data_IF_807351535795
#
_entry.id   IF_807351535795
#
_cell.length_a   1.000
_cell.length_b   1.000
_cell.length_c   1.000
_cell.angle_alpha   90.00
_cell.angle_beta   90.00
_cell.angle_gamma   90.00
#
_symmetry.space_group_name_H-M   'P 1'
#
loop_
_entity.id
_entity.type
_entity.pdbx_description
1 polymer ?
#
# COMPACT_ATOMS: atom_id res chain seq x y z
N UNK A 1 2.94 -16.26 -3.99
CA UNK A 1 2.80 -15.29 -4.61
C UNK A 1 3.46 -15.39 -5.83
N UNK A 2 4.49 -15.75 -5.69
CA UNK A 2 6.29 -15.72 -6.58
C UNK A 2 5.66 -17.24 -7.14
N UNK A 3 6.43 -17.69 -8.36
CA UNK A 3 6.56 -19.04 -8.36
C UNK A 3 8.19 -19.53 -8.11
N UNK A 4 9.08 -19.00 -7.78
CA UNK A 4 10.20 -18.75 -7.31
C UNK A 4 10.50 -18.26 -5.63
N UNK A 5 11.51 -18.71 -5.60
CA UNK A 5 12.03 -18.50 -4.26
C UNK A 5 12.75 -17.02 -3.92
N UNK A 6 13.26 -16.57 -4.77
CA UNK A 6 14.57 -15.79 -5.24
C UNK A 6 13.87 -14.23 -4.65
N UNK A 7 13.46 -13.91 -4.53
CA UNK A 7 12.67 -12.01 -4.61
C UNK A 7 12.58 -12.59 -2.88
N UNK A 8 11.74 -13.08 -2.19
CA UNK A 8 11.18 -13.23 -0.90
C UNK A 8 12.06 -14.23 0.96
N UNK A 9 13.02 -14.72 -0.56
CA UNK A 9 13.78 -15.76 0.90
C UNK A 9 15.35 -15.77 0.34
N UNK A 10 16.09 -16.53 1.10
CA UNK A 10 17.38 -16.70 0.45
C UNK A 10 17.96 -17.97 0.34
N UNK A 11 16.90 -18.49 -0.98
CA UNK A 11 16.87 -19.12 -1.47
C UNK A 11 17.24 -18.75 -3.17
N UNK A 12 16.88 -19.70 -3.66
CA UNK A 12 16.88 -19.60 -5.46
C UNK A 12 16.43 -20.83 -6.19
N UNK A 13 15.24 -20.12 -6.79
CA UNK A 13 14.89 -21.42 -7.69
C UNK A 13 13.27 -21.62 -7.96
N UNK A 14 12.64 -22.18 -9.01
CA UNK A 14 11.03 -22.38 -8.43
C UNK A 14 10.40 -23.11 -7.63
N UNK A 15 9.82 -22.70 -6.77
CA UNK A 15 9.30 -23.75 -5.78
C UNK A 15 8.78 -25.11 -6.07
N UNK A 16 8.10 -25.25 -7.16
CA UNK A 16 7.72 -26.75 -7.38
C UNK A 16 9.16 -27.50 -7.80
N UNK A 17 10.32 -26.83 -7.64
CA UNK A 17 11.48 -27.56 -8.14
C UNK A 17 12.46 -27.93 -6.79
N UNK A 18 11.71 -27.34 -6.07
CA UNK A 18 12.01 -28.11 -4.01
C UNK A 18 11.33 -28.55 -3.63
N UNK A 19 11.39 -29.27 -2.84
CA UNK A 19 11.56 -30.43 -1.58
C UNK A 19 10.83 -29.20 -0.46
N UNK A 20 9.96 -29.67 0.18
CA UNK A 20 9.08 -29.15 1.36
C UNK A 20 10.14 -28.66 2.77
N UNK A 21 11.21 -29.65 2.72
CA UNK A 21 11.99 -29.51 3.96
C UNK A 21 13.60 -28.50 3.14
N UNK A 22 13.49 -28.64 1.54
CA UNK A 22 14.35 -27.27 0.84
C UNK A 22 13.97 -25.92 1.82
N UNK A 23 12.25 -25.61 1.19
CA UNK A 23 11.71 -24.69 1.37
C UNK A 23 11.20 -24.03 2.82
N UNK A 24 10.97 -24.80 3.52
CA UNK A 24 11.33 -24.68 5.15
C UNK A 24 12.74 -24.54 5.94
N UNK A 25 13.83 -24.22 4.85
CA UNK A 25 15.15 -24.29 5.15
C UNK A 25 15.20 -23.12 5.00
N UNK A 26 15.00 -22.20 4.25
CA UNK A 26 15.46 -21.12 3.86
C UNK A 26 14.92 -19.94 5.21
N UNK A 27 15.18 -18.52 4.81
CA UNK A 27 14.54 -17.40 5.46
C UNK A 27 13.97 -16.74 4.94
N UNK A 28 12.70 -16.10 5.18
CA UNK A 28 12.64 -15.07 4.64
C UNK A 28 13.05 -13.54 4.88
N UNK A 29 12.86 -13.05 3.93
CA UNK A 29 13.52 -11.38 3.76
C UNK A 29 12.21 -10.36 4.23
N UNK A 30 13.01 -9.41 4.89
CA UNK A 30 11.89 -8.14 5.03
C UNK A 30 11.16 -7.87 4.54
N UNK A 31 10.06 -7.13 4.56
CA UNK A 31 9.08 -6.79 3.63
C UNK A 31 8.66 -7.10 1.97
N UNK A 32 8.85 -6.73 0.85
CA UNK A 32 8.18 -6.99 -0.77
C UNK A 32 9.84 -7.73 -0.61
N UNK A 33 11.02 -7.92 0.25
CA UNK A 33 12.13 -8.73 -0.61
C UNK A 33 12.97 -8.24 -1.50
N UNK A 34 13.83 -8.57 -2.56
CA UNK A 34 14.58 -8.17 -3.21
C UNK A 34 16.14 -8.70 -3.12
N UNK A 35 17.25 -7.77 -3.86
CA UNK A 35 18.43 -8.73 -3.80
C UNK A 35 18.86 -8.05 -2.20
N UNK A 36 18.53 -6.62 -2.32
CA UNK A 36 19.69 -6.50 -0.85
C UNK A 36 18.28 -6.72 0.56
N UNK A 37 17.40 -6.59 0.17
CA UNK A 37 16.48 -7.12 1.88
C UNK A 37 17.13 -8.07 2.96
N UNK A 38 17.40 -7.03 3.63
CA UNK A 38 17.58 -7.99 5.23
C UNK A 38 17.42 -9.21 5.48
N UNK A 39 17.30 -10.28 5.87
CA UNK A 39 16.53 -11.61 5.88
C UNK A 39 16.28 -11.54 7.38
N UNK A 40 15.21 -12.29 7.62
CA UNK A 40 14.34 -12.21 8.91
C UNK A 40 15.03 -13.52 9.73
N UNK A 41 14.27 -13.81 10.80
CA UNK A 41 14.34 -14.75 11.50
C UNK A 41 13.31 -15.87 10.93
N UNK A 42 12.37 -15.40 10.44
CA UNK A 42 11.39 -16.23 9.99
C UNK A 42 11.50 -17.22 8.92
N UNK A 43 10.92 -17.98 9.04
CA UNK A 43 10.57 -19.48 7.57
C UNK A 43 9.74 -19.18 6.73
N UNK A 44 9.51 -19.98 5.83
CA UNK A 44 7.92 -20.62 4.85
C UNK A 44 7.19 -21.07 5.80
N UNK A 45 6.20 -21.03 6.08
CA UNK A 45 4.75 -21.81 6.68
C UNK A 45 4.12 -22.43 5.62
N UNK A 46 3.95 -24.07 6.36
CA UNK A 46 2.90 -24.67 5.18
C UNK A 46 1.97 -23.85 5.52
N UNK A 47 1.15 -24.01 4.67
CA UNK A 47 -1.05 -23.99 4.63
C UNK A 47 -1.35 -24.76 5.98
N UNK A 48 -1.14 -25.86 6.48
CA UNK A 48 -1.80 -26.00 7.67
C UNK A 48 -1.15 -25.29 9.11
N UNK A 49 0.27 -25.16 9.05
CA UNK A 49 1.12 -24.10 9.94
C UNK A 49 0.47 -22.88 10.22
N UNK A 50 0.02 -22.35 8.87
CA UNK A 50 -0.44 -21.13 9.18
C UNK A 50 -2.38 -20.89 9.66
N UNK A 51 -3.00 -21.92 8.96
CA UNK A 51 -4.21 -22.23 9.58
C UNK A 51 -4.35 -22.72 11.00
N UNK A 52 -3.14 -23.32 11.38
CA UNK A 52 -3.13 -23.59 13.04
C UNK A 52 -3.18 -21.85 13.77
N UNK A 53 -2.16 -21.14 13.02
CA UNK A 53 -2.57 -20.00 13.89
C UNK A 53 -3.67 -19.03 13.70
N UNK A 54 -4.92 -19.19 12.60
CA UNK A 54 -5.73 -18.49 12.21
C UNK A 54 -6.92 -18.90 12.79
N UNK A 55 -6.50 -20.20 13.47
CA UNK A 55 -7.96 -21.66 13.67
C UNK A 55 -8.89 -20.56 14.88
N UNK A 56 -10.22 -19.83 14.51
CA UNK A 56 -11.20 -19.26 15.38
C UNK A 56 -10.78 -17.62 15.81
N UNK A 57 -9.94 -17.20 14.91
CA UNK A 57 -9.57 -15.57 14.58
C UNK A 57 -9.84 -14.86 13.84
N UNK A 58 -10.17 -15.40 12.57
CA UNK A 58 -10.31 -15.09 11.37
C UNK A 58 -10.42 -15.73 9.94
N UNK A 59 -10.89 -15.31 8.84
CA UNK A 59 -11.32 -15.76 8.04
C UNK A 59 -9.49 -15.90 7.00
N UNK A 60 -9.24 -16.39 5.68
CA UNK A 60 -8.74 -16.66 4.94
C UNK A 60 -8.83 -16.61 3.85
N UNK A 61 -8.56 -15.88 2.79
CA UNK A 61 -8.57 -15.51 1.47
C UNK A 61 -7.35 -16.70 0.71
N UNK A 62 -7.52 -17.36 -0.32
CA UNK A 62 -7.04 -18.05 -0.45
C UNK A 62 -6.35 -18.11 -2.03
N UNK A 63 -5.59 -17.12 -2.42
CA UNK A 63 -5.19 -16.61 -3.37
C UNK A 63 -4.44 -17.64 -4.10
N UNK A 64 -4.48 -17.88 -5.84
CA UNK A 64 -3.51 -18.78 -6.97
C UNK A 64 -3.69 -20.30 -6.07
N UNK A 65 -4.78 -20.24 -5.56
CA UNK A 65 -5.34 -22.11 -5.18
C UNK A 65 -5.70 -22.99 -5.63
N UNK A 66 -6.82 -21.88 -6.74
CA UNK A 66 -7.71 -23.05 -7.48
C UNK A 66 -7.27 -24.10 -8.48
N UNK A 67 -5.93 -23.69 -9.04
CA UNK A 67 -5.54 -25.40 -9.79
C UNK A 67 -5.02 -26.01 -8.78
N UNK A 68 -4.93 -26.36 -7.35
CA UNK A 68 -4.72 -27.19 -6.55
C UNK A 68 -5.66 -27.20 -4.75
N UNK A 69 -6.96 -26.83 -5.21
CA UNK A 69 -7.68 -26.77 -4.96
C UNK A 69 -8.25 -27.86 -4.31
N UNK A 70 -8.49 -29.11 -4.52
CA UNK A 70 -8.78 -30.20 -4.00
C UNK A 70 -7.39 -30.88 -2.96
N UNK A 71 -6.04 -30.07 -2.86
CA UNK A 71 -5.34 -30.37 -2.32
C UNK A 71 -5.15 -29.44 -0.96
N UNK A 72 -5.81 -28.03 -1.22
CA UNK A 72 -6.07 -27.05 -0.09
C UNK A 72 -7.12 -27.67 0.39
N UNK A 73 -8.13 -27.90 0.07
CA UNK A 73 -9.15 -28.68 0.75
C UNK A 73 -8.81 -29.22 1.70
N UNK A 74 -8.16 -30.91 1.05
CA UNK A 74 -7.94 -31.92 2.46
C UNK A 74 -6.74 -31.66 3.42
N UNK A 75 -5.85 -30.73 3.08
CA UNK A 75 -5.19 -29.50 4.20
C UNK A 75 -6.42 -29.15 5.33
N UNK A 76 -7.53 -28.48 4.67
CA UNK A 76 -8.37 -27.57 5.43
C UNK A 76 -9.44 -28.51 5.95
N UNK A 77 -9.78 -29.74 5.35
CA UNK A 77 -10.30 -31.12 6.54
C UNK A 77 -9.47 -31.40 7.35
N UNK A 78 -8.23 -31.73 7.70
CA UNK A 78 -7.28 -32.11 8.53
C UNK A 78 -6.94 -31.24 9.62
N UNK A 79 -7.06 -29.59 9.25
CA UNK A 79 -6.69 -29.22 9.64
C UNK A 79 -8.07 -28.64 10.81
N UNK A 80 -9.15 -29.31 10.25
CA UNK A 80 -10.48 -28.56 10.81
C UNK A 80 -10.81 -27.28 10.76
N UNK A 81 -10.54 -26.31 9.81
CA UNK A 81 -10.77 -24.95 9.45
C UNK A 81 -11.27 -24.73 7.88
N UNK A 82 -11.83 -25.25 7.05
CA UNK A 82 -12.60 -25.43 6.12
C UNK A 82 -13.52 -23.81 5.86
N UNK A 83 -14.73 -23.97 7.12
CA UNK A 83 -15.30 -23.01 7.83
C UNK A 83 -14.49 -21.69 7.62
N UNK A 84 -13.28 -21.59 7.77
CA UNK A 84 -12.21 -20.40 8.00
C UNK A 84 -11.72 -20.03 6.70
N UNK A 85 -11.83 -20.74 5.83
CA UNK A 85 -11.23 -20.56 4.28
C UNK A 85 -11.98 -19.91 3.21
N UNK A 86 -12.28 -18.90 2.64
CA UNK A 86 -12.72 -18.84 1.32
C UNK A 86 -12.21 -19.22 0.17
N UNK A 87 -11.74 -20.17 -0.41
CA UNK A 87 -11.52 -20.54 -2.14
C UNK A 87 -11.98 -19.19 -2.54
N UNK A 88 -11.11 -18.81 -3.81
CA UNK A 88 -11.49 -18.10 -4.75
C UNK A 88 -11.06 -18.31 -6.23
N UNK A 89 -11.66 -17.82 -7.43
CA UNK A 89 -11.18 -17.99 -8.59
C UNK A 89 -11.91 -16.82 -9.77
N UNK A 90 -11.47 -16.99 -10.45
CA UNK A 90 -12.30 -16.65 -11.81
C UNK A 90 -12.90 -17.26 -12.81
N UNK A 91 -13.06 -18.60 -12.46
CA UNK A 91 -12.95 -19.85 -13.14
C UNK A 91 -14.43 -20.10 -13.69
N UNK A 92 -14.95 -20.65 -14.82
CA UNK A 92 -16.32 -21.17 -15.19
C UNK A 92 -17.24 -20.88 -13.93
N UNK A 93 -18.16 -20.79 -13.70
CA UNK A 93 -19.13 -21.13 -12.93
C UNK A 93 -19.52 -22.69 -12.80
N UNK A 94 -19.67 -23.14 -14.19
CA UNK A 94 -19.97 -24.82 -13.88
C UNK A 94 -18.87 -25.74 -13.47
N UNK A 95 -17.65 -25.43 -13.54
CA UNK A 95 -16.55 -25.87 -12.78
C UNK A 95 -16.65 -25.44 -11.67
N UNK A 96 -17.09 -24.15 -10.74
CA UNK A 96 -17.14 -23.60 -9.19
C UNK A 96 -18.30 -24.48 -8.55
N UNK A 97 -19.02 -24.99 -9.24
CA UNK A 97 -20.39 -25.09 -8.81
C UNK A 97 -20.16 -26.87 -8.88
N UNK A 98 -19.28 -27.83 -9.49
CA UNK A 98 -18.83 -28.73 -9.40
C UNK A 98 -18.21 -29.14 -7.79
N UNK A 99 -17.14 -28.01 -7.50
CA UNK A 99 -16.16 -27.82 -6.32
C UNK A 99 -16.87 -27.53 -5.19
N UNK A 100 -18.04 -26.84 -5.42
CA UNK A 100 -18.73 -26.21 -4.12
C UNK A 100 -19.93 -27.47 -3.75
N UNK A 101 -20.73 -27.94 -4.74
CA UNK A 101 -21.12 -29.23 -4.55
C UNK A 101 -20.35 -30.70 -3.44
N UNK A 102 -19.42 -30.15 -3.58
CA UNK A 102 -18.00 -31.68 -3.52
C UNK A 102 -18.79 -31.69 -1.59
N UNK A 103 -18.15 -30.62 -0.68
CA UNK A 103 -19.18 -30.24 0.39
C UNK A 103 -19.65 -28.80 0.77
N UNK A 104 -20.80 -28.38 1.21
CA UNK A 104 -21.58 -27.54 1.45
C UNK A 104 -20.63 -26.31 2.77
N UNK A 105 -19.35 -26.62 3.15
CA UNK A 105 -18.86 -26.37 4.07
C UNK A 105 -17.81 -25.30 3.45
N UNK A 106 -18.04 -25.25 2.76
CA UNK A 106 -17.16 -24.58 1.55
C UNK A 106 -17.29 -23.04 1.33
N UNK A 107 -16.49 -22.42 1.38
CA UNK A 107 -17.05 -20.80 1.28
C UNK A 107 -15.84 -20.13 0.03
N UNK A 108 -16.72 -19.65 -0.64
CA UNK A 108 -16.18 -19.20 -2.38
C UNK A 108 -16.30 -17.43 -2.58
N UNK A 109 -15.29 -17.02 -2.84
CA UNK A 109 -15.61 -15.78 -3.79
C UNK A 109 -15.40 -16.00 -5.09
N UNK A 110 -15.92 -15.43 -5.43
CA UNK A 110 -16.12 -15.38 -7.34
C UNK A 110 -15.10 -13.72 -7.97
N UNK A 111 -14.07 -14.07 -8.78
CA UNK A 111 -13.74 -12.84 -9.38
C UNK A 111 -13.76 -12.57 -10.57
N UNK A 112 -14.25 -11.47 -10.45
CA UNK A 112 -15.03 -10.64 -11.69
C UNK A 112 -14.23 -9.52 -12.40
N UNK A 113 -14.18 -9.87 -13.85
CA UNK A 113 -13.34 -9.20 -14.88
C UNK A 113 -14.44 -8.51 -16.01
N UNK A 114 -14.39 -7.63 -17.19
CA UNK A 114 -15.10 -7.73 -17.83
C UNK A 114 -15.32 -8.87 -18.71
N UNK A 115 -14.48 -9.05 -18.85
CA UNK A 115 -14.31 -10.96 -19.54
C UNK A 115 -15.63 -11.57 -19.05
N UNK A 116 -15.43 -12.13 -17.62
CA UNK A 116 -16.78 -13.00 -17.56
C UNK A 116 -17.72 -12.15 -16.61
N UNK A 117 -18.04 -10.75 -16.36
CA UNK A 117 -19.35 -9.89 -16.26
C UNK A 117 -20.67 -10.44 -16.80
N UNK A 118 -20.56 -11.05 -17.59
CA UNK A 118 -21.61 -11.94 -18.35
C UNK A 118 -22.41 -12.85 -17.51
N UNK A 119 -21.56 -13.66 -16.81
CA UNK A 119 -22.17 -14.76 -15.70
C UNK A 119 -21.90 -14.86 -14.89
N UNK A 120 -22.53 -13.41 -13.91
CA UNK A 120 -22.50 -13.42 -12.93
C UNK A 120 -24.04 -13.83 -11.99
N UNK A 121 -25.39 -14.30 -12.72
CA UNK A 121 -26.32 -14.91 -12.67
C UNK A 121 -26.28 -16.41 -12.81
N UNK A 122 -24.82 -16.61 -12.94
CA UNK A 122 -24.91 -18.49 -13.61
C UNK A 122 -24.86 -18.99 -12.17
N UNK A 123 -24.29 -18.74 -10.96
CA UNK A 123 -24.39 -19.58 -9.80
C UNK A 123 -26.21 -19.79 -9.39
N UNK A 124 -26.25 -21.20 -9.27
CA UNK A 124 -28.04 -21.70 -8.81
C UNK A 124 -28.38 -22.18 -7.74
N UNK A 125 -27.23 -23.12 -6.94
CA UNK A 125 -27.57 -23.87 -6.55
C UNK A 125 -26.62 -23.36 -4.72
N UNK A 126 -25.24 -22.74 -5.41
CA UNK A 126 -24.54 -22.11 -3.72
C UNK A 126 -24.36 -20.92 -4.44
N UNK A 127 -24.48 -19.88 -3.70
CA UNK A 127 -24.01 -18.32 -4.01
C UNK A 127 -22.72 -17.82 -3.61
N UNK A 128 -21.62 -17.37 -4.04
CA UNK A 128 -20.80 -16.98 -3.32
C UNK A 128 -20.76 -16.24 -2.13
N UNK A 129 -19.84 -16.29 -1.33
CA UNK A 129 -19.86 -15.21 -0.09
C UNK A 129 -19.80 -14.22 -0.27
N UNK A 130 -18.89 -13.85 -1.31
CA UNK A 130 -18.54 -12.39 -2.49
C UNK A 130 -18.20 -12.83 -3.90
N UNK A 131 -18.61 -11.26 -4.37
CA UNK A 131 -17.32 -11.30 -5.67
C UNK A 131 -16.65 -10.29 -5.32
N UNK A 132 -15.50 -10.51 -6.18
CA UNK A 132 -14.21 -9.74 -6.15
C UNK A 132 -14.27 -9.06 -7.24
N UNK A 133 -15.05 -7.82 -7.31
CA UNK A 133 -15.07 -7.22 -8.57
C UNK A 133 -13.68 -5.93 -9.05
N UNK A 134 -12.77 -6.26 -10.10
CA UNK A 134 -11.86 -6.27 -10.40
C UNK A 134 -12.77 -4.74 -11.79
N UNK A 135 -11.85 -3.92 -11.64
CA UNK A 135 -12.04 -2.58 -12.92
C UNK A 135 -10.94 -1.49 -12.89
N UNK A 136 -11.17 -1.46 -14.35
CA UNK A 136 -10.22 -0.38 -14.62
C UNK A 136 -10.54 0.79 -14.96
N UNK A 137 -11.94 0.94 -15.64
CA UNK A 137 -12.89 2.05 -15.76
C UNK A 137 -14.33 1.70 -15.15
N UNK A 138 -14.63 2.85 -14.61
CA UNK A 138 -16.19 2.91 -14.54
C UNK A 138 -17.27 2.57 -15.92
N UNK A 139 -17.10 2.25 -16.68
CA UNK A 139 -18.22 2.12 -17.52
C UNK A 139 -18.09 0.67 -17.91
N UNK A 140 -17.36 -0.41 -17.05
CA UNK A 140 -17.30 -1.69 -17.49
C UNK A 140 -18.68 -2.35 -16.35
N UNK A 141 -19.09 -3.53 -17.35
CA UNK A 141 -20.72 -4.07 -16.85
C UNK A 141 -20.52 -4.53 -15.25
N UNK A 142 -19.20 -4.79 -14.89
CA UNK A 142 -19.34 -5.97 -13.44
C UNK A 142 -19.68 -4.59 -12.31
N UNK A 143 -19.04 -3.48 -12.37
CA UNK A 143 -19.27 -2.13 -11.17
C UNK A 143 -20.11 -1.15 -11.90
N UNK A 144 -21.52 -1.51 -12.92
CA UNK A 144 -22.31 -0.55 -12.76
C UNK A 144 -23.40 -0.20 -11.75
N UNK A 145 -24.22 0.65 -11.33
CA UNK A 145 -24.71 0.49 -10.12
C UNK A 145 -25.97 -0.17 -10.05
N UNK A 146 -26.65 -1.15 -11.13
CA UNK A 146 -27.85 -1.94 -11.15
C UNK A 146 -27.37 -3.53 -10.74
N UNK A 147 -26.08 -3.58 -11.21
CA UNK A 147 -25.29 -4.58 -11.38
C UNK A 147 -24.88 -4.80 -9.45
N UNK A 148 -24.04 -4.13 -9.41
CA UNK A 148 -23.59 -4.20 -7.84
C UNK A 148 -24.32 -4.06 -6.65
N UNK A 149 -26.14 -3.42 -6.80
CA UNK A 149 -27.46 -3.15 -6.32
C UNK A 149 -27.52 -5.04 -6.55
N UNK A 150 -27.59 -5.52 -7.54
CA UNK A 150 -27.86 -7.19 -7.24
C UNK A 150 -27.49 -7.47 -6.94
N UNK A 151 -26.40 -7.45 -7.09
CA UNK A 151 -25.10 -8.39 -6.33
C UNK A 151 -25.57 -8.25 -4.94
N UNK A 152 -25.46 -7.06 -4.27
CA UNK A 152 -25.37 -7.25 -3.17
C UNK A 152 -26.91 -7.35 -2.16
N UNK A 153 -28.35 -7.52 -2.98
CA UNK A 153 -29.04 -8.49 -2.49
C UNK A 153 -28.81 -9.78 -1.99
N UNK A 154 -27.93 -10.78 -2.49
CA UNK A 154 -27.53 -11.90 -2.36
C UNK A 154 -25.54 -12.80 -1.77
N UNK A 155 -24.74 -11.39 -1.80
CA UNK A 155 -23.53 -11.81 -1.91
C UNK A 155 -22.95 -10.17 -1.34
N UNK A 156 -21.79 -10.40 -0.98
CA UNK A 156 -20.87 -9.49 -0.72
C UNK A 156 -19.91 -8.92 -1.73
N UNK A 157 -19.65 -7.45 -2.11
CA UNK A 157 -19.02 -6.58 -2.53
C UNK A 157 -17.88 -6.68 -2.42
N UNK A 158 -17.02 -7.02 -2.84
CA UNK A 158 -15.29 -6.67 -2.29
C UNK A 158 -14.58 -6.45 -3.68
N UNK A 159 -13.89 -5.01 -3.14
CA UNK A 159 -13.23 -4.47 -4.02
C UNK A 159 -11.40 -4.16 -3.38
N UNK A 160 -10.59 -4.28 -4.17
CA UNK A 160 -8.87 -4.54 -4.03
C UNK A 160 -8.46 -2.63 -4.37
N UNK A 161 -8.24 -2.53 -3.25
CA UNK A 161 -7.64 -0.81 -3.46
C UNK A 161 -5.83 -1.08 -3.60
N UNK A 162 -5.14 -1.88 -3.45
CA UNK A 162 -4.08 -2.23 -4.09
C UNK A 162 -2.77 -1.48 -4.53
N UNK A 163 -3.18 -0.81 -5.57
CA UNK A 163 -2.29 -0.59 -6.81
C UNK A 163 -3.15 -0.39 -7.90
N UNK A 164 -2.39 0.75 -8.97
CA UNK A 164 -3.45 0.83 -10.03
C UNK A 164 -4.12 -0.24 -11.05
N UNK A 165 -5.21 -0.49 -11.10
CA UNK A 165 -5.65 -1.81 -12.47
C UNK A 165 -6.02 -2.75 -11.65
N UNK A 166 -6.86 -2.09 -10.21
CA UNK A 166 -7.63 -3.35 -9.78
C UNK A 166 -9.21 -2.37 -9.45
N UNK A 167 -9.27 -0.56 -8.84
CA UNK A 167 -10.52 -0.25 -9.28
C UNK A 167 -10.42 1.05 -9.95
N UNK A 168 -10.04 1.55 -11.03
CA UNK A 168 -10.42 2.35 -11.87
C UNK A 168 -9.44 3.75 -10.80
N UNK A 169 -8.20 3.61 -10.57
CA UNK A 169 -7.24 4.54 -10.04
C UNK A 169 -7.66 4.61 -8.23
N UNK A 170 -8.52 3.92 -7.84
CA UNK A 170 -8.69 4.29 -6.08
C UNK A 170 -7.93 2.80 -5.64
N UNK A 171 -6.60 3.31 -5.19
CA UNK A 171 -5.64 2.78 -4.48
C UNK A 171 -5.93 2.93 -2.95
N UNK A 172 -4.57 2.61 -2.44
CA UNK A 172 -4.13 2.70 -0.85
C UNK A 172 -3.72 4.16 -0.39
N UNK A 173 -2.74 4.86 -1.57
CA UNK A 173 -1.91 5.87 -1.80
C UNK A 173 -3.11 7.22 -2.07
N UNK A 174 -4.00 6.64 -3.26
CA UNK A 174 -4.88 7.54 -2.86
C UNK A 174 -5.88 8.10 -2.18
N UNK A 175 -6.02 6.59 -1.01
CA UNK A 175 -6.84 6.83 0.08
C UNK A 175 -5.93 7.79 1.27
N UNK A 176 -4.87 7.55 1.61
CA UNK A 176 -4.28 8.17 2.16
C UNK A 176 -3.77 9.69 1.86
N UNK A 177 -4.12 9.85 0.55
CA UNK A 177 -4.22 11.83 0.46
C UNK A 177 -5.28 12.14 0.57
N UNK A 178 -6.05 11.52 0.17
CA UNK A 178 -7.93 11.87 0.19
C UNK A 178 -8.77 10.57 0.37
N UNK A 179 -9.60 10.00 1.24
CA UNK A 179 -10.40 9.08 1.13
C UNK A 179 -11.33 9.39 0.28
N UNK A 180 -11.85 10.34 -0.09
CA UNK A 180 -12.54 10.68 -1.32
C UNK A 180 -12.44 10.10 -2.33
N UNK A 181 -11.20 10.04 -2.79
CA UNK A 181 -10.22 9.58 -3.98
C UNK A 181 -9.83 7.75 -3.71
N UNK A 182 -10.35 7.47 -2.91
CA UNK A 182 -9.78 5.60 -2.72
C UNK A 182 -10.84 5.12 -2.00
N UNK A 183 -10.56 4.94 -0.34
CA UNK A 183 -11.53 3.97 0.01
C UNK A 183 -13.12 4.32 0.48
N UNK A 184 -13.09 5.98 0.46
CA UNK A 184 -14.73 6.55 0.72
C UNK A 184 -15.17 6.47 -0.90
N UNK A 185 -14.49 6.19 -2.15
CA UNK A 185 -15.32 6.41 -3.44
C UNK A 185 -15.80 4.75 -3.50
N UNK A 186 -14.57 4.26 -3.04
CA UNK A 186 -15.08 2.43 -3.01
C UNK A 186 -16.83 2.06 -2.11
N UNK A 187 -16.09 2.75 -0.72
CA UNK A 187 -17.41 2.54 0.36
C UNK A 187 -18.62 3.40 -0.34
N UNK A 188 -18.67 4.54 -0.59
CA UNK A 188 -19.92 5.52 -0.97
C UNK A 188 -20.08 5.51 -2.18
N UNK A 189 -19.51 5.33 -2.97
CA UNK A 189 -20.23 5.18 -4.53
C UNK A 189 -20.13 3.45 -4.94
N UNK A 190 -19.54 2.71 -4.59
CA UNK A 190 -19.41 1.30 -5.27
C UNK A 190 -19.70 0.50 -4.35
N UNK A 191 -20.31 0.95 -3.40
CA UNK A 191 -21.17 0.26 -2.34
C UNK A 191 -20.39 -1.02 -1.83
N UNK A 192 -19.04 -1.09 -1.83
CA UNK A 192 -18.32 -2.35 -1.52
C UNK A 192 -18.37 -2.73 0.04
N UNK A 193 -18.51 -3.78 0.84
CA UNK A 193 -18.51 -4.71 1.83
C UNK A 193 -17.30 -4.78 2.49
N UNK A 194 -16.25 -5.19 1.54
CA UNK A 194 -14.84 -6.04 1.51
C UNK A 194 -13.97 -5.04 0.61
N UNK A 195 -13.17 -4.65 1.43
CA UNK A 195 -11.73 -4.21 0.88
C UNK A 195 -10.61 -5.12 1.03
N UNK A 196 -9.93 -5.17 0.21
CA UNK A 196 -8.52 -5.43 -0.07
C UNK A 196 -7.50 -4.55 0.42
N UNK A 197 -6.56 -4.50 1.02
CA UNK A 197 -5.77 -3.33 1.34
C UNK A 197 -4.16 -3.90 1.89
N UNK A 198 -3.04 -3.23 1.75
CA UNK A 198 -1.97 -3.06 1.85
C UNK A 198 -1.85 -2.81 3.01
N UNK A 199 -2.61 -1.40 3.63
CA UNK A 199 -2.83 -0.35 4.25
C UNK A 199 -4.25 -0.77 5.47
N UNK A 200 -4.33 -2.28 6.41
CA UNK A 200 -5.08 -2.42 7.19
C UNK A 200 -5.30 -1.51 8.21
N UNK A 201 -4.16 -0.91 9.29
CA UNK A 201 -4.44 -0.29 10.45
C UNK A 201 -4.80 1.07 9.88
N UNK A 202 -4.55 1.77 8.38
CA UNK A 202 -4.99 3.34 8.28
C UNK A 202 -6.47 2.73 7.63
N UNK A 203 -6.71 1.85 7.14
CA UNK A 203 -8.17 1.68 6.74
C UNK A 203 -9.04 0.80 8.29
N UNK A 204 -8.45 0.88 8.92
CA UNK A 204 -9.54 0.39 10.13
C UNK A 204 -9.66 2.03 10.58
N UNK A 205 -8.44 2.44 11.30
CA UNK A 205 -8.62 3.79 11.72
C UNK A 205 -10.03 4.96 10.86
N UNK A 206 -10.06 5.24 9.63
CA UNK A 206 -10.43 5.73 8.63
C UNK A 206 -12.07 5.32 9.11
N UNK A 207 -12.28 3.77 8.57
CA UNK A 207 -13.40 3.63 8.94
C UNK A 207 -14.07 3.72 10.33
N UNK A 208 -13.14 3.56 11.71
CA UNK A 208 -14.16 4.25 13.08
C UNK A 208 -13.96 5.59 13.03
N UNK A 209 -13.26 6.46 12.22
CA UNK A 209 -13.19 8.32 12.31
C UNK A 209 -14.31 8.57 11.54
N UNK A 210 -15.48 7.28 10.55
CA UNK A 210 -16.64 7.55 9.61
C UNK A 210 -17.75 7.06 10.97
N UNK A 211 -17.33 6.38 11.49
CA UNK A 211 -18.57 5.95 12.68
C UNK A 211 -19.14 6.87 13.22
N UNK A 212 -20.55 7.38 12.97
CA UNK A 212 -20.46 8.33 13.78
C UNK A 212 -21.41 7.84 15.33
N UNK A 213 -21.97 6.39 15.29
CA UNK A 213 -23.07 5.97 16.64
C UNK A 213 -21.48 5.75 17.46
N UNK A 214 -20.41 5.47 16.95
CA UNK A 214 -19.58 5.03 18.10
C UNK A 214 -18.40 6.17 18.36
N UNK A 215 -19.32 7.43 18.25
CA UNK A 215 -18.13 8.51 18.34
C UNK A 215 -17.14 8.90 16.81
N UNK A 216 -17.12 8.85 16.15
CA UNK A 216 -16.40 9.17 14.69
C UNK A 216 -16.87 10.91 13.86
N UNK A 217 -16.00 11.54 14.03
CA UNK A 217 -16.11 12.57 13.58
C UNK A 217 -16.30 13.08 12.05
N UNK A 218 -15.39 11.99 11.51
CA UNK A 218 -15.07 12.32 9.86
C UNK A 218 -14.41 12.83 9.56
N UNK A 219 -13.18 13.04 10.35
CA UNK A 219 -12.25 13.84 10.12
C UNK A 219 -10.73 12.63 10.14
N UNK A 220 -10.30 12.51 8.77
CA UNK A 220 -9.03 11.70 8.89
C UNK A 220 -8.00 12.18 7.45
N UNK A 221 -6.74 11.47 7.55
CA UNK A 221 -6.09 10.76 8.81
C UNK A 221 -6.03 12.15 10.17
N UNK A 222 -6.41 11.68 11.15
CA UNK A 222 -5.98 12.58 12.42
C UNK A 222 -4.89 12.89 12.59
N UNK A 223 -3.90 13.38 12.06
CA UNK A 223 -2.72 14.17 12.33
C UNK A 223 -2.75 14.49 14.27
N UNK A 224 -1.73 14.02 15.07
CA UNK A 224 -1.68 14.47 15.97
C UNK A 224 -1.94 16.04 16.28
N UNK A 225 -2.68 17.12 17.12
CA UNK A 225 -2.85 17.65 17.32
C UNK A 225 -1.83 19.21 17.50
N UNK A 226 -1.79 19.70 16.07
CA UNK A 226 -0.76 20.99 15.90
C UNK A 226 0.63 20.19 15.03
N UNK A 227 0.47 18.93 14.33
CA UNK A 227 1.21 19.08 13.37
C UNK A 227 1.15 18.91 12.24
N UNK A 228 2.17 18.97 11.04
CA UNK A 228 1.67 19.79 9.81
C UNK A 228 2.43 18.78 8.82
N UNK A 229 2.02 18.56 7.69
CA UNK A 229 2.64 18.28 6.49
C UNK A 229 2.65 19.12 5.30
N UNK A 230 4.04 18.83 4.94
CA UNK A 230 4.42 19.33 3.74
C UNK A 230 4.89 18.21 2.30
N UNK A 231 4.01 18.30 1.13
CA UNK A 231 4.56 17.40 0.46
C UNK A 231 5.38 17.39 -0.66
N UNK A 232 5.91 16.53 -0.91
CA UNK A 232 7.30 17.03 -1.65
C UNK A 232 7.16 17.82 -2.74
N UNK A 233 5.83 17.57 -3.66
CA UNK A 233 5.30 18.50 -4.80
C UNK A 233 5.39 19.89 -4.08
N UNK A 234 5.40 20.00 -3.02
CA UNK A 234 4.78 21.70 -2.33
C UNK A 234 6.18 22.20 -2.22
N UNK A 235 7.20 22.28 -3.28
CA UNK A 235 8.57 22.82 -2.96
C UNK A 235 8.27 24.07 -3.59
N UNK A 236 9.10 25.06 -3.14
CA UNK A 236 9.31 26.75 -3.59
C UNK A 236 8.93 27.27 -5.09
N UNK A 237 8.30 27.92 -5.63
CA UNK A 237 8.07 27.75 -6.68
C UNK A 237 9.03 29.35 -7.61
N UNK A 238 9.76 29.80 -6.33
CA UNK A 238 10.55 30.62 -6.21
C UNK A 238 12.05 30.07 -7.53
N UNK A 239 12.07 28.93 -8.45
CA UNK A 239 12.79 28.89 -9.75
C UNK A 239 13.88 28.15 -9.66
N UNK A 240 14.72 27.22 -10.72
CA UNK A 240 15.62 27.33 -10.76
C UNK A 240 16.46 28.08 -10.07
N UNK A 241 17.69 27.37 -9.37
CA UNK A 241 18.89 28.26 -8.64
C UNK A 241 18.29 29.14 -7.67
N UNK A 242 17.09 29.19 -6.85
CA UNK A 242 16.48 29.52 -5.82
C UNK A 242 15.90 28.70 -4.51
N UNK A 243 14.53 28.37 -5.71
CA UNK A 243 13.71 27.44 -5.02
C UNK A 243 14.26 25.76 -4.80
N UNK A 244 15.25 25.69 -5.86
CA UNK A 244 15.42 23.89 -6.10
C UNK A 244 16.71 24.11 -6.83
N UNK A 245 17.73 22.91 -7.02
CA UNK A 245 18.62 22.73 -7.77
C UNK A 245 17.96 21.18 -8.17
N UNK A 246 17.68 20.80 -9.20
CA UNK A 246 18.05 19.96 -9.84
C UNK A 246 19.04 19.43 -11.12
N UNK A 247 20.01 18.62 -10.83
CA UNK A 247 21.09 17.97 -12.31
C UNK A 247 20.67 18.48 -13.31
N UNK A 248 19.32 17.84 -13.69
CA UNK A 248 18.24 17.98 -15.15
C UNK A 248 17.87 19.34 -15.09
N UNK A 249 17.36 19.85 -16.22
CA UNK A 249 16.00 20.79 -16.52
C UNK A 249 14.76 20.52 -16.55
N UNK A 250 14.77 19.03 -16.92
CA UNK A 250 13.30 18.66 -17.34
C UNK A 250 12.76 17.64 -15.87
N UNK A 251 11.83 17.96 -15.84
CA UNK A 251 10.99 16.85 -14.57
C UNK A 251 10.58 15.61 -15.51
N UNK A 252 11.95 13.99 -15.23
CA UNK A 252 11.42 12.86 -16.15
C UNK A 252 10.60 12.13 -14.69
N UNK A 253 9.90 12.61 -13.85
CA UNK A 253 8.53 12.42 -13.52
C UNK A 253 7.66 11.90 -14.01
N UNK A 254 7.14 12.71 -14.76
CA UNK A 254 6.57 12.46 -16.18
C UNK A 254 5.33 13.94 -15.49
N UNK A 255 3.57 13.78 -15.43
CA UNK A 255 2.94 14.45 -15.56
C UNK A 255 1.83 14.73 -14.26
N UNK A 256 2.65 14.01 -13.22
CA UNK A 256 1.88 14.02 -11.98
C UNK A 256 2.27 15.45 -11.31
N UNK A 257 2.75 15.80 -11.07
CA UNK A 257 3.37 17.10 -10.56
C UNK A 257 3.80 18.06 -10.97
N UNK A 258 3.98 19.39 -11.41
CA UNK A 258 4.73 20.06 -11.29
C UNK A 258 5.86 20.27 -12.65
N UNK A 259 4.80 19.61 -14.10
CA UNK A 259 5.61 19.21 -15.19
C UNK A 259 6.45 20.08 -16.09
N UNK A 260 6.49 21.28 -15.72
CA UNK A 260 7.24 22.64 -16.11
C UNK A 260 8.27 22.92 -15.73
N UNK A 261 8.85 22.51 -14.25
CA UNK A 261 9.90 22.57 -13.82
C UNK A 261 10.79 21.73 -12.98
N UNK A 262 11.92 21.53 -12.99
CA UNK A 262 12.79 20.66 -13.21
C UNK A 262 13.19 19.74 -11.79
N UNK A 263 12.38 20.27 -10.91
CA UNK A 263 12.45 18.52 -9.98
C UNK A 263 11.35 17.64 -10.46
N UNK A 264 12.40 16.48 -10.32
CA UNK A 264 11.76 15.13 -10.60
C UNK A 264 10.20 14.82 -9.79
N UNK A 265 9.43 14.67 -10.41
CA UNK A 265 8.02 14.30 -9.26
C UNK A 265 7.28 12.97 -10.32
N UNK A 266 7.29 12.24 -9.69
CA UNK A 266 6.51 10.42 -10.28
C UNK A 266 4.94 10.57 -9.41
N UNK A 267 4.75 9.61 -10.17
CA UNK A 267 3.30 9.11 -9.16
C UNK A 267 3.49 7.47 -9.52
N UNK A 268 3.40 7.14 -8.32
CA UNK A 268 3.41 5.97 -7.52
C UNK A 268 2.19 5.02 -6.81
N UNK A 269 1.28 4.99 -7.36
CA UNK A 269 -0.10 4.29 -7.15
C UNK A 269 -0.64 5.00 -6.62
N UNK A 270 -0.97 6.68 -7.28
CA UNK A 270 -1.08 7.53 -6.48
C UNK A 270 -0.83 8.42 -5.10
N UNK A 271 0.56 7.95 -4.65
CA UNK A 271 1.51 8.57 -3.81
C UNK A 271 2.68 9.29 -5.24
N UNK A 272 2.67 10.71 -4.72
CA UNK A 272 2.95 11.85 -5.31
C UNK A 272 4.41 12.50 -4.69
N UNK A 273 5.32 11.41 -5.35
CA UNK A 273 6.42 11.64 -4.73
C UNK A 273 8.08 12.39 -5.57
N UNK A 274 8.83 13.06 -5.32
CA UNK A 274 10.04 13.50 -5.22
C UNK A 274 10.49 12.08 -5.66
N UNK A 275 11.14 12.20 -6.93
CA UNK A 275 12.23 10.68 -7.53
C UNK A 275 13.20 11.36 -8.20
N UNK A 276 13.96 9.94 -8.83
CA UNK A 276 15.22 10.02 -9.67
C UNK A 276 16.09 11.14 -9.02
N UNK A 277 16.13 11.31 -7.23
CA UNK A 277 17.26 12.28 -6.77
C UNK A 277 18.43 11.50 -7.28
N UNK A 278 18.60 12.57 -7.02
CA UNK A 278 21.29 12.66 -7.08
C UNK A 278 21.61 13.25 -5.98
N UNK A 279 22.79 12.71 -5.92
CA UNK A 279 23.67 13.73 -5.17
C UNK A 279 24.16 14.97 -5.67
N UNK A 280 23.93 15.90 -4.28
CA UNK A 280 23.88 17.14 -4.70
C UNK A 280 22.63 18.60 -5.43
N UNK A 281 21.82 17.86 -5.47
CA UNK A 281 20.60 18.32 -5.25
C UNK A 281 19.90 18.68 -3.95
N UNK A 282 19.07 19.57 -4.36
CA UNK A 282 18.67 20.11 -2.88
C UNK A 282 17.16 20.67 -3.81
N UNK A 283 16.37 20.88 -2.62
CA UNK A 283 15.09 21.49 -2.43
C UNK A 283 14.42 22.00 -1.55
N UNK A 284 14.11 23.61 -1.44
CA UNK A 284 13.29 24.04 -0.68
C UNK A 284 11.83 24.17 -0.52
N UNK A 285 11.39 24.56 0.38
CA UNK A 285 10.39 24.21 1.50
C UNK A 285 9.99 25.44 2.29
N UNK A 286 8.66 25.75 2.13
CA UNK A 286 7.99 26.29 3.80
C UNK A 286 7.24 25.47 4.05
N UNK A 287 7.47 25.60 5.47
CA UNK A 287 6.45 25.39 6.48
C UNK A 287 5.63 25.96 7.54
N UNK A 288 3.86 26.02 7.66
CA UNK A 288 3.33 27.22 8.91
C UNK A 288 3.18 26.57 9.76
N UNK A 289 3.77 27.15 10.37
CA UNK A 289 3.99 26.32 12.09
C UNK A 289 2.32 27.15 13.02
N UNK A 290 1.63 26.08 13.49
CA UNK A 290 0.54 26.29 14.30
C UNK A 290 0.43 26.93 15.59
N UNK A 291 1.72 26.27 16.32
CA UNK A 291 2.50 26.74 17.45
C UNK A 291 3.65 26.62 17.80
N UNK A 292 4.20 28.10 18.39
CA UNK A 292 5.79 27.44 19.08
C UNK A 292 5.93 26.14 19.81
N UNK A 293 7.18 25.47 19.55
CA UNK A 293 7.94 24.39 19.97
C UNK A 293 8.47 23.47 19.52
N UNK A 294 9.14 22.44 20.51
CA UNK A 294 10.11 21.21 19.54
C UNK A 294 9.25 20.67 18.74
N UNK A 295 9.30 20.25 17.36
CA UNK A 295 8.91 19.56 16.46
C UNK A 295 9.66 18.30 16.20
N UNK A 296 8.98 16.86 16.25
CA UNK A 296 9.78 15.99 15.84
C UNK A 296 9.56 16.13 14.08
N UNK A 297 10.65 15.76 13.22
CA UNK A 297 10.57 15.88 11.91
C UNK A 297 10.66 14.48 11.42
N UNK A 298 9.45 13.95 10.51
CA UNK A 298 9.77 12.82 9.63
C UNK A 298 9.59 12.91 8.54
N UNK A 299 10.07 11.73 7.45
CA UNK A 299 9.54 12.31 5.92
C UNK A 299 9.41 10.52 5.66
N UNK A 300 8.20 10.71 4.86
CA UNK A 300 7.67 9.26 4.42
C UNK A 300 8.53 9.00 3.21
N UNK A 301 9.24 7.87 3.18
CA UNK A 301 10.23 7.41 1.71
C UNK A 301 10.24 6.38 1.77
N UNK A 302 10.52 5.90 0.16
CA UNK A 302 10.61 4.19 -0.12
C UNK A 302 11.89 4.42 -0.83
N UNK A 303 12.87 2.96 -0.66
CA UNK A 303 13.86 2.43 -1.50
C UNK A 303 14.12 1.16 -1.67
N UNK A 304 14.56 0.56 -2.89
CA UNK A 304 14.28 -1.29 -2.92
C UNK A 304 16.18 -1.09 -1.90
N UNK A 305 16.70 -0.27 -1.74
CA UNK A 305 17.99 -0.34 -1.47
C UNK A 305 18.94 -0.31 -0.47
N UNK A 306 19.87 -1.01 -0.10
CA UNK A 306 20.26 -0.91 2.08
C UNK A 306 22.08 -0.62 0.96
N UNK A 307 22.76 0.59 1.74
CA UNK A 307 21.46 1.47 2.17
C UNK A 307 21.23 2.48 1.08
N UNK A 308 20.07 2.89 1.21
CA UNK A 308 19.55 3.88 0.22
C UNK A 308 19.23 5.38 -0.22
N UNK A 309 20.17 6.04 0.72
CA UNK A 309 20.57 7.16 0.61
C UNK A 309 21.03 8.08 1.65
N UNK A 310 21.06 9.15 1.73
CA UNK A 310 21.38 10.53 2.75
C UNK A 310 21.14 11.61 2.17
N UNK A 311 20.67 12.42 3.25
CA UNK A 311 20.33 14.13 2.28
C UNK A 311 20.66 14.78 4.15
N UNK A 312 20.44 16.28 4.69
CA UNK A 312 21.04 16.67 5.19
C UNK A 312 19.10 17.89 5.17
N UNK A 313 18.28 18.66 6.42
CA UNK A 313 17.76 19.73 6.64
C UNK A 313 18.33 20.86 7.04
N UNK A 314 17.93 21.90 6.64
CA UNK A 314 18.34 22.92 7.05
C UNK A 314 17.23 24.20 7.32
N UNK A 315 17.21 24.51 8.48
CA UNK A 315 16.10 25.45 8.73
C UNK A 315 16.89 26.96 8.55
N UNK A 316 15.76 27.24 8.42
CA UNK A 316 15.86 28.95 7.96
C UNK A 316 17.13 29.37 7.41
N UNK A 317 17.96 29.08 7.14
CA UNK A 317 19.50 29.02 7.04
C UNK A 317 19.96 28.80 7.98
N UNK A 318 20.05 28.41 8.89
CA UNK A 318 20.61 28.59 10.36
C UNK A 318 21.07 27.27 10.85
N UNK A 319 19.65 26.84 10.65
CA UNK A 319 19.87 25.26 11.86
C UNK A 319 20.11 23.82 10.66
N UNK A 320 21.30 23.20 10.55
CA UNK A 320 21.21 22.11 9.83
C UNK A 320 21.45 20.16 10.60
N UNK A 321 20.18 20.03 10.36
CA UNK A 321 20.36 18.31 10.89
C UNK A 321 21.89 17.99 11.00
N UNK A 322 22.39 16.60 11.38
CA UNK A 322 23.32 15.84 10.77
C UNK A 322 22.61 15.18 9.76
N UNK A 323 23.44 14.27 8.87
CA UNK A 323 23.22 13.70 7.89
C UNK A 323 22.24 12.30 8.22
N UNK A 324 21.16 12.19 7.45
CA UNK A 324 19.96 11.53 8.36
C UNK A 324 20.00 10.34 7.12
N UNK A 325 20.41 9.36 6.91
CA UNK A 325 20.62 7.89 6.32
C UNK A 325 18.82 7.67 6.02
N UNK A 326 18.41 7.27 5.02
CA UNK A 326 17.36 6.57 4.68
C UNK A 326 17.68 5.07 4.72
N UNK A 327 16.18 4.37 5.28
CA UNK A 327 16.04 3.45 5.38
C UNK A 327 15.65 2.72 4.32
N UNK A 328 16.37 1.64 3.77
CA UNK A 328 15.76 0.26 2.59
C UNK A 328 14.13 0.08 3.26
N UNK A 329 13.28 0.16 2.17
CA UNK A 329 11.97 -0.55 2.35
C UNK A 329 11.47 -1.75 1.57
N UNK A 330 12.55 -2.04 0.55
CA UNK A 330 12.62 -3.07 -0.35
C UNK A 330 11.80 -2.78 -1.63
N UNK A 331 10.89 -1.76 -1.84
CA UNK A 331 10.59 -1.32 -3.20
C UNK A 331 10.68 0.05 -2.97
N UNK A 332 10.23 0.89 -4.52
CA UNK A 332 10.00 2.27 -4.60
C UNK A 332 8.12 2.32 -4.56
N UNK A 333 7.38 1.38 -4.37
CA UNK A 333 6.21 1.87 -3.99
C UNK A 333 5.99 1.73 -2.58
N UNK A 334 7.07 0.87 -1.76
CA UNK A 334 6.54 0.72 -0.39
C UNK A 334 7.17 1.74 0.51
N UNK A 335 5.94 2.64 0.84
CA UNK A 335 6.64 3.90 1.70
C UNK A 335 6.70 3.47 3.10
N UNK A 336 7.42 4.23 3.77
CA UNK A 336 7.23 4.33 5.42
C UNK A 336 8.38 5.64 5.58
N UNK A 337 7.03 6.22 7.30
CA UNK A 337 7.22 7.56 8.09
C UNK A 337 8.78 7.58 8.51
N UNK A 338 9.99 7.63 8.07
CA UNK A 338 11.29 7.27 8.66
C UNK A 338 11.66 8.61 9.77
N UNK A 339 11.70 8.74 10.90
CA UNK A 339 11.89 10.13 12.03
C UNK A 339 13.31 10.14 11.31
N UNK A 340 13.92 11.63 11.63
CA UNK A 340 14.93 12.18 11.17
C UNK A 340 14.99 13.09 12.76
N UNK A 341 16.06 12.28 13.72
CA UNK A 341 17.06 12.20 14.55
C UNK A 341 17.05 13.69 15.30
N UNK A 342 16.39 13.56 16.73
CA UNK A 342 15.86 15.41 17.17
C UNK A 342 14.80 15.50 17.45
N UNK A 343 15.01 16.90 17.83
CA UNK A 343 13.95 17.50 17.51
C UNK A 343 14.14 19.01 16.85
N UNK A 344 13.08 19.94 16.04
CA UNK A 344 13.45 21.04 15.81
C UNK A 344 12.48 22.08 16.14
N UNK A 345 13.30 23.07 17.18
CA UNK A 345 12.73 24.01 17.51
C UNK A 345 11.56 25.08 16.01
N UNK A 346 10.17 25.44 16.35
CA UNK A 346 10.10 26.13 15.22
C UNK A 346 8.89 27.54 16.46
N UNK A 347 9.48 28.50 15.29
CA UNK A 347 8.31 29.88 16.02
C UNK A 347 6.61 29.61 15.20
N UNK A 348 5.94 29.87 15.95
CA UNK A 348 4.47 30.27 15.09
C UNK A 348 4.87 31.25 14.30
N UNK A 349 4.39 30.60 12.66
CA UNK A 349 4.24 31.26 11.75
C UNK A 349 5.61 30.50 10.57
N UNK A 350 5.55 30.56 9.16
CA UNK A 350 6.16 30.93 8.34
C UNK A 350 7.74 30.32 9.00
N UNK A 351 7.97 29.17 8.33
CA UNK A 351 9.65 29.13 8.20
C UNK A 351 10.05 28.05 7.27
N UNK A 352 11.60 28.18 6.55
CA UNK A 352 11.91 27.60 5.52
C UNK A 352 12.47 26.60 5.80
N UNK A 353 12.63 25.48 5.20
CA UNK A 353 14.05 24.06 5.08
C UNK A 353 13.91 24.01 3.55
N UNK A 354 15.44 23.63 3.63
CA UNK A 354 16.03 23.49 2.59
C UNK A 354 16.21 21.49 2.86
N UNK A 355 16.46 20.74 2.18
CA UNK A 355 16.44 19.27 2.10
C UNK A 355 17.52 19.34 0.65
N UNK A 356 19.26 18.86 1.00
CA UNK A 356 19.65 18.62 0.51
C UNK A 356 20.62 17.04 0.18
N UNK A 357 20.71 16.98 -0.82
CA UNK A 357 20.84 14.75 -1.25
C UNK A 357 22.78 15.38 -0.81
N UNK A 358 23.25 14.29 0.08
CA UNK A 358 24.33 13.89 0.05
C UNK A 358 25.40 13.98 -1.17
N UNK A 359 26.24 14.37 -2.14
CA UNK A 359 26.86 14.66 -2.84
C UNK A 359 27.89 13.49 -3.25
N UNK A 360 28.12 13.32 -2.32
CA UNK A 360 29.19 11.54 -2.54
C UNK A 360 28.24 10.18 -2.01
N UNK A 361 27.15 10.22 -1.77
CA UNK A 361 26.24 9.27 -1.57
C UNK A 361 25.91 8.80 -2.15
N UNK A 362 25.77 7.43 -2.48
CA UNK A 362 24.37 6.89 -3.22
C UNK A 362 23.14 6.91 -3.37
N UNK A 363 22.10 7.69 -4.08
CA UNK A 363 21.01 8.16 -3.88
C UNK A 363 20.04 7.00 -4.78
N UNK A 364 19.21 6.43 -4.24
CA UNK A 364 17.96 5.66 -4.80
C UNK A 364 16.76 5.62 -3.82
N UNK A 365 15.97 6.42 -3.64
CA UNK A 365 14.98 6.62 -2.81
C UNK A 365 14.13 8.10 -3.60
N UNK A 366 12.50 7.56 -2.69
CA UNK A 366 11.87 8.65 -3.28
C UNK A 366 11.32 9.14 -2.02
N UNK A 367 11.04 10.30 -1.56
CA UNK A 367 10.28 11.34 -1.00
C UNK A 367 8.46 11.76 -1.16
N UNK A 368 7.64 11.17 0.06
CA UNK A 368 6.53 11.75 -0.56
C UNK A 368 6.29 13.21 -0.02
N UNK A 369 6.28 12.71 1.51
CA UNK A 369 5.92 14.04 1.93
C UNK A 369 7.09 14.26 3.18
N UNK A 370 7.41 15.47 4.25
CA UNK A 370 7.70 15.33 5.34
C UNK A 370 6.64 15.76 6.53
N UNK A 371 6.64 15.33 8.11
CA UNK A 371 5.95 15.38 8.66
C UNK A 371 6.27 16.30 10.09
N UNK A 372 5.63 17.49 10.72
CA UNK A 372 6.29 18.38 11.69
C UNK A 372 5.51 17.66 13.07
N UNK A 373 6.07 16.73 13.59
CA UNK A 373 4.98 16.55 14.76
C UNK A 373 5.25 17.19 16.32
N UNK A 374 4.13 18.24 16.83
CA UNK A 374 4.70 18.80 17.97
C UNK A 374 5.08 18.22 19.27
N UNK A 375 5.97 17.93 19.69
CA UNK A 375 6.45 17.49 20.84
C UNK A 375 5.27 18.29 21.82
N UNK A 376 4.65 16.96 22.60
CA UNK A 376 3.75 17.62 23.84
C UNK A 376 4.98 17.80 24.55
N UNK A 377 4.72 19.13 25.61
CA UNK A 377 5.30 19.15 26.86
C UNK A 377 4.80 18.88 27.74
#
# INVERSE_FOLDING_TARGET
>A
HDSTVDRTTDGTGAVSELTLAEVQRLRLKVGLGGDQAPLTKERVPTLAEAMAQVKGRALVNLDKAWDIRDEAYDVLVDTGTLDHVLFKSSAPVAEVEQFLATDPEILYVHVVKEENAGDLDGFTDHQPEAYELVFDRLTEPQIQPAVVAALRERARVWVNTLWYGLAAGYTDESSLRDPAQGWGAVVDRHQADMIQTDNPEQLVSWLASRDREHGGRGEWPSLPKGSVRVQAEDYSPAGKGIGYHDLDDENRGGTAARQYEGVDICDNNAAIVMCWIRGGEWVTYTVEVPKSGNYRVSARMSSPYFPAGRFSMTFDGQSTTGPVNVAGTTSHDAFELQEIEGTQYLRKGTHEFEVRMDEDAYQNFNIDYFQFDRVKQ
#
